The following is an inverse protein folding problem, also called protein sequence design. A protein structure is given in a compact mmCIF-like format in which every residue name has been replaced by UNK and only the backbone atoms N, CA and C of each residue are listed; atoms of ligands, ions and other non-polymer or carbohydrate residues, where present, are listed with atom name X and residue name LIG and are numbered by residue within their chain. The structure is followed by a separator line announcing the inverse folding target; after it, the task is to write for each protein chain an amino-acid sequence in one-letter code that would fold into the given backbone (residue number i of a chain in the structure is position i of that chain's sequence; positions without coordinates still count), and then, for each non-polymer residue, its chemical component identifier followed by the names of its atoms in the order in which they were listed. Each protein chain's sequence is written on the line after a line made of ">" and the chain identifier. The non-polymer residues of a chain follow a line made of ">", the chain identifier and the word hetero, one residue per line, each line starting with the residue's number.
data_IF_166233067837
#
_entry.id   IF_166233067837
#
_cell.length_a   1.000
_cell.length_b   1.000
_cell.length_c   1.000
_cell.angle_alpha   90.00
_cell.angle_beta   90.00
_cell.angle_gamma   90.00
#
_symmetry.space_group_name_H-M   'P 1'
#
loop_
_entity.id
_entity.type
_entity.pdbx_description
1 polymer ?
#
# COMPACT_ATOMS: atom_id res chain seq x y z
N UNK A 1 9.55 8.92 14.29
CA UNK A 1 10.03 7.72 13.46
C UNK A 1 8.68 7.15 13.21
N UNK A 2 7.87 7.44 11.83
CA UNK A 2 6.75 5.93 12.05
C UNK A 2 7.20 4.78 12.55
N UNK A 3 6.10 4.15 13.30
CA UNK A 3 6.54 2.19 13.70
C UNK A 3 6.62 1.69 12.44
N UNK A 4 7.60 0.40 12.60
CA UNK A 4 7.49 -0.24 11.42
C UNK A 4 6.27 -0.97 10.93
N UNK A 5 5.41 -0.48 9.79
CA UNK A 5 4.34 -1.11 8.89
C UNK A 5 4.57 -2.73 8.31
N UNK A 6 4.32 -3.45 8.85
CA UNK A 6 4.36 -4.86 8.42
C UNK A 6 3.28 -5.09 7.15
N UNK A 7 3.93 -4.53 6.67
CA UNK A 7 2.65 -4.89 4.93
C UNK A 7 2.61 -6.42 4.64
N UNK A 8 1.56 -6.80 4.03
CA UNK A 8 1.76 -7.91 3.73
C UNK A 8 0.42 -7.84 2.58
N UNK A 9 0.05 -9.00 1.76
CA UNK A 9 0.27 -8.93 0.62
C UNK A 9 -1.77 -9.00 1.30
N UNK A 10 -2.44 -8.63 0.25
CA UNK A 10 -3.99 -8.51 0.45
C UNK A 10 -4.82 -9.81 0.70
N UNK A 11 -4.00 -11.11 -0.12
CA UNK A 11 -4.57 -12.39 -0.11
C UNK A 11 -4.07 -13.14 1.56
N UNK A 12 -3.96 -12.32 2.53
CA UNK A 12 -3.22 -12.87 3.86
C UNK A 12 -4.10 -12.18 4.69
N UNK A 13 -4.42 -11.59 4.56
CA UNK A 13 -5.17 -10.53 6.12
C UNK A 13 -6.07 -12.14 6.61
N UNK A 14 -6.55 -12.85 6.17
CA UNK A 14 -7.48 -14.26 6.91
C UNK A 14 -6.45 -14.21 7.96
N UNK A 15 -5.14 -15.25 7.55
CA UNK A 15 -4.37 -15.32 8.53
C UNK A 15 -3.66 -14.64 9.36
N UNK A 16 -3.27 -13.02 9.13
CA UNK A 16 -2.82 -12.47 10.04
C UNK A 16 -3.80 -11.81 11.38
N UNK A 17 -4.91 -11.93 10.84
CA UNK A 17 -5.87 -11.86 11.51
C UNK A 17 -5.98 -12.44 13.25
N UNK A 18 -5.25 -13.81 12.27
CA UNK A 18 -5.39 -15.17 13.24
C UNK A 18 -4.41 -15.11 14.27
N UNK A 19 -3.31 -14.12 13.87
CA UNK A 19 -1.57 -14.19 14.17
C UNK A 19 -1.44 -12.73 14.78
N UNK A 20 -0.46 -12.98 15.95
CA UNK A 20 -0.07 -11.77 16.51
C UNK A 20 1.36 -12.24 16.72
N UNK A 21 2.12 -10.92 16.78
CA UNK A 21 4.08 -10.84 17.04
C UNK A 21 4.20 -10.88 18.09
N UNK A 22 4.88 -11.73 18.82
CA UNK A 22 5.39 -11.69 20.38
C UNK A 22 6.87 -11.78 20.69
N UNK A 23 7.44 -10.59 21.18
CA UNK A 23 8.87 -11.11 21.03
C UNK A 23 9.41 -11.37 19.77
N UNK A 24 9.00 -11.16 18.34
CA UNK A 24 9.81 -11.86 17.31
C UNK A 24 9.33 -13.03 17.20
N UNK A 25 8.32 -13.76 17.61
CA UNK A 25 7.61 -14.96 17.69
C UNK A 25 6.18 -14.99 17.06
N UNK A 26 5.82 -15.38 16.08
CA UNK A 26 4.53 -15.24 15.81
C UNK A 26 3.50 -16.45 16.52
N UNK A 27 2.26 -15.70 17.30
CA UNK A 27 1.67 -16.38 18.42
C UNK A 27 0.23 -16.88 17.50
N UNK A 28 -0.79 -17.67 17.36
CA UNK A 28 -2.14 -17.40 17.07
C UNK A 28 -2.81 -16.62 18.16
N UNK A 29 -3.87 -16.24 17.57
CA UNK A 29 -4.75 -15.33 19.02
C UNK A 29 -5.87 -16.28 19.26
N UNK A 30 -6.54 -15.82 20.57
CA UNK A 30 -7.32 -17.02 20.55
C UNK A 30 -8.60 -16.58 20.31
N UNK A 31 -9.10 -16.03 19.50
CA UNK A 31 -10.13 -15.79 18.45
C UNK A 31 -10.87 -17.37 18.27
N UNK A 32 -12.60 -16.95 17.92
CA UNK A 32 -13.20 -17.89 18.00
C UNK A 32 -13.09 -18.71 16.56
N UNK A 33 -13.11 -19.90 16.35
CA UNK A 33 -12.92 -20.76 14.96
C UNK A 33 -13.84 -19.99 14.01
N UNK A 34 -14.89 -19.66 14.17
CA UNK A 34 -15.93 -19.34 13.44
C UNK A 34 -15.90 -17.60 13.41
N UNK A 35 -14.46 -17.11 13.66
CA UNK A 35 -14.38 -15.70 13.72
C UNK A 35 -14.88 -14.45 12.05
N UNK A 36 -15.50 -13.56 12.14
CA UNK A 36 -15.81 -12.75 11.10
C UNK A 36 -15.18 -11.46 11.84
N UNK A 37 -13.84 -11.16 11.02
CA UNK A 37 -13.87 -9.21 11.08
C UNK A 37 -15.37 -8.63 10.65
N UNK A 38 -15.97 -8.83 9.89
CA UNK A 38 -17.02 -7.64 9.52
C UNK A 38 -18.38 -7.72 10.77
N UNK A 39 -18.22 -9.11 11.14
CA UNK A 39 -19.51 -9.15 12.07
C UNK A 39 -18.88 -8.33 13.83
N UNK A 40 -17.89 -8.89 13.79
CA UNK A 40 -16.94 -9.03 15.57
C UNK A 40 -16.42 -7.36 15.33
N UNK A 41 -16.10 -7.02 14.73
CA UNK A 41 -15.41 -5.56 14.99
C UNK A 41 -15.85 -4.58 14.29
N UNK A 42 -15.74 -3.42 14.95
CA UNK A 42 -16.33 -2.26 14.49
C UNK A 42 -15.40 -1.51 13.68
N UNK A 43 -15.63 -0.66 12.54
CA UNK A 43 -15.18 0.11 11.52
C UNK A 43 -14.73 1.18 12.03
N UNK A 44 -13.53 1.83 11.47
CA UNK A 44 -13.42 2.72 11.71
C UNK A 44 -12.56 3.58 10.88
N UNK A 45 -12.41 4.99 10.31
CA UNK A 45 -11.65 6.00 9.38
C UNK A 45 -10.98 6.68 9.68
N UNK A 46 -9.76 6.81 9.21
CA UNK A 46 -8.88 7.79 9.50
C UNK A 46 -8.10 8.45 8.32
N UNK A 47 -8.00 10.05 7.94
CA UNK A 47 -8.00 10.59 6.90
C UNK A 47 -6.60 10.87 6.59
N UNK A 48 -5.04 10.13 6.07
CA UNK A 48 -4.07 10.47 6.53
C UNK A 48 -3.56 11.64 5.36
N UNK A 49 -2.39 12.08 5.38
CA UNK A 49 -1.88 12.90 4.33
C UNK A 49 -0.43 12.64 4.35
N UNK A 50 -0.43 12.36 2.35
CA UNK A 50 0.81 11.97 1.76
C UNK A 50 1.33 13.51 1.07
N UNK A 51 2.74 13.73 1.38
CA UNK A 51 3.16 15.13 1.06
C UNK A 51 4.38 14.65 0.11
N UNK A 52 4.36 15.10 -0.53
CA UNK A 52 5.57 15.24 -1.68
C UNK A 52 6.99 15.11 -0.92
N UNK A 53 7.58 14.97 -0.99
CA UNK A 53 9.01 14.52 -0.81
C UNK A 53 9.99 15.28 -1.31
N UNK A 54 11.33 16.42 -0.33
CA UNK A 54 12.00 16.92 -0.77
C UNK A 54 12.80 16.78 -2.24
N UNK A 55 13.05 15.06 -2.21
CA UNK A 55 13.73 14.22 -3.42
C UNK A 55 12.52 14.27 -4.67
N UNK A 56 11.23 13.98 -4.56
CA UNK A 56 10.46 14.31 -5.50
C UNK A 56 10.30 16.03 -6.07
N UNK A 57 9.99 17.19 -5.23
CA UNK A 57 10.20 18.65 -5.22
C UNK A 57 11.75 18.52 -6.41
N UNK A 58 13.11 17.83 -5.73
CA UNK A 58 14.12 18.12 -6.58
C UNK A 58 13.75 17.73 -7.79
N UNK A 59 13.81 16.14 -8.36
CA UNK A 59 13.51 15.51 -9.31
C UNK A 59 12.72 16.22 -10.22
N UNK A 60 11.21 16.87 -9.99
CA UNK A 60 10.24 17.90 -10.48
C UNK A 60 11.12 18.80 -10.98
N UNK A 61 11.86 19.67 -10.67
CA UNK A 61 12.66 20.84 -11.06
C UNK A 61 13.78 20.58 -11.65
N UNK A 62 14.31 19.13 -11.42
CA UNK A 62 15.46 18.85 -12.58
C UNK A 62 15.20 18.27 -13.88
N UNK A 63 13.95 17.40 -13.87
CA UNK A 63 13.08 17.24 -15.08
C UNK A 63 12.38 18.67 -16.09
N UNK A 64 11.75 19.55 -15.32
CA UNK A 64 11.91 20.92 -16.17
C UNK A 64 13.07 22.08 -15.78
N UNK A 65 14.05 21.94 -15.71
CA UNK A 65 14.76 23.13 -15.43
C UNK A 65 14.49 25.06 -15.54
N UNK A 66 12.86 24.72 -16.51
CA UNK A 66 12.28 26.20 -16.20
C UNK A 66 11.41 26.08 -15.09
N UNK A 67 10.55 25.17 -14.65
CA UNK A 67 9.99 24.94 -13.73
C UNK A 67 10.08 25.98 -12.17
N UNK A 68 9.46 26.56 -11.81
CA UNK A 68 9.79 27.20 -10.56
C UNK A 68 9.81 26.12 -9.32
N UNK A 69 10.58 26.57 -8.48
CA UNK A 69 10.34 25.52 -6.76
C UNK A 69 8.97 25.39 -6.75
N UNK A 70 8.51 23.87 -6.85
CA UNK A 70 7.06 23.26 -6.60
C UNK A 70 6.92 23.30 -5.03
N UNK A 71 5.82 24.24 -4.59
CA UNK A 71 5.66 23.85 -3.33
C UNK A 71 5.80 22.45 -3.04
N UNK A 72 5.06 22.23 -1.51
CA UNK A 72 5.37 20.66 -1.01
C UNK A 72 3.55 20.77 -0.92
N UNK A 73 3.13 19.35 -1.47
CA UNK A 73 1.60 19.10 -2.03
C UNK A 73 1.69 17.95 -1.21
N UNK A 74 0.50 18.56 -0.64
CA UNK A 74 -0.43 16.99 0.47
C UNK A 74 -1.78 16.56 -0.15
N UNK A 75 -1.43 15.28 -0.18
CA UNK A 75 -2.82 14.36 -0.94
C UNK A 75 -3.68 13.64 0.47
N UNK A 76 -4.98 13.76 0.57
CA UNK A 76 -5.27 13.07 1.74
C UNK A 76 -5.92 12.10 1.20
N UNK A 77 -5.39 10.75 1.65
CA UNK A 77 -6.06 9.32 1.56
C UNK A 77 -6.73 8.83 2.98
N UNK A 78 -7.78 7.86 2.72
CA UNK A 78 -8.95 7.37 3.57
C UNK A 78 -7.89 5.67 4.11
N UNK A 79 -7.63 5.81 5.36
CA UNK A 79 -7.39 4.49 5.98
C UNK A 79 -8.51 4.07 6.71
N UNK A 80 -8.76 2.33 6.63
CA UNK A 80 -10.05 1.84 7.44
C UNK A 80 -9.13 0.77 7.99
N UNK A 81 -9.72 0.86 9.48
CA UNK A 81 -9.81 -0.11 10.34
C UNK A 81 -10.57 -0.92 10.78
N UNK A 82 -10.15 -1.67 11.16
CA UNK A 82 -11.30 -2.54 12.26
C UNK A 82 -10.59 -3.31 13.69
N UNK A 83 -11.53 -2.14 14.36
CA UNK A 83 -11.61 -2.71 16.01
C UNK A 83 -12.01 -3.38 16.57
N UNK A 84 -11.00 -4.79 16.88
CA UNK A 84 -11.44 -6.17 17.49
C UNK A 84 -11.35 -6.60 18.99
N UNK A 85 -12.59 -6.60 19.60
CA UNK A 85 -12.58 -6.97 21.14
C UNK A 85 -11.48 -8.33 21.24
N UNK A 86 -10.99 -8.80 22.10
CA UNK A 86 -10.60 -10.39 22.16
C UNK A 86 -11.27 -10.90 23.89
N UNK A 87 -11.46 -12.01 23.92
CA UNK A 87 -12.35 -12.36 25.18
C UNK A 87 -11.37 -12.22 26.09
N UNK A 88 -10.27 -12.22 26.64
CA UNK A 88 -9.57 -11.59 27.27
C UNK A 88 -9.23 -10.24 27.61
N UNK A 89 -10.12 -9.74 26.92
CA UNK A 89 -10.30 -7.94 27.46
C UNK A 89 -9.91 -6.80 26.82
N UNK A 90 -8.58 -7.42 25.82
CA UNK A 90 -7.68 -7.14 25.16
C UNK A 90 -8.34 -6.58 23.44
N UNK A 91 -7.91 -5.89 22.91
CA UNK A 91 -7.99 -5.03 21.67
C UNK A 91 -7.02 -5.16 20.60
N UNK A 92 -7.33 -5.52 19.35
CA UNK A 92 -6.38 -5.11 18.22
C UNK A 92 -6.74 -4.66 17.28
N UNK A 93 -6.42 -3.87 16.35
CA UNK A 93 -6.65 -3.08 15.44
C UNK A 93 -5.91 -4.22 14.49
N UNK A 94 -6.83 -3.90 13.08
CA UNK A 94 -6.03 -4.11 11.59
C UNK A 94 -6.39 -3.29 10.83
N UNK A 95 -6.01 -2.69 9.58
CA UNK A 95 -5.79 -2.30 8.47
C UNK A 95 -6.58 -3.10 7.73
N UNK A 96 -8.03 -2.55 7.06
CA UNK A 96 -8.94 -3.20 6.02
C UNK A 96 -8.93 -2.34 5.16
N UNK A 97 -8.51 -1.25 4.82
CA UNK A 97 -8.51 -0.53 4.01
C UNK A 97 -9.03 -1.32 2.27
N UNK A 98 -7.85 -2.04 1.92
CA UNK A 98 -8.00 -3.16 0.56
C UNK A 98 -9.22 -3.78 0.97
N UNK A 99 -10.15 -3.89 1.64
CA UNK A 99 -11.45 -5.07 2.04
C UNK A 99 -12.64 -4.44 1.68
N UNK A 100 -12.51 -3.20 2.08
CA UNK A 100 -14.06 -2.45 2.39
C UNK A 100 -14.52 -1.42 1.06
N UNK A 101 -15.86 -1.46 1.07
CA UNK A 101 -16.69 -0.77 -0.14
C UNK A 101 -15.61 -0.74 -1.33
N UNK A 102 -15.72 0.52 -1.69
CA UNK A 102 -15.01 1.12 -2.95
C UNK A 102 -13.67 1.28 -2.46
N UNK A 103 -12.36 0.68 -2.10
CA UNK A 103 -11.25 0.75 -1.60
C UNK A 103 -10.88 -0.91 -1.64
N UNK A 104 -12.07 -1.60 -1.77
CA UNK A 104 -11.82 -3.32 -1.80
C UNK A 104 -10.82 -3.32 -3.31
N UNK A 105 -9.88 -4.60 -2.75
CA UNK A 105 -9.08 -4.90 -4.12
C UNK A 105 -9.02 -5.74 -5.02
N UNK A 106 -9.11 -5.67 -6.00
CA UNK A 106 -9.67 -6.55 -6.73
C UNK A 106 -8.21 -6.98 -7.90
N UNK A 107 -8.30 -8.39 -7.49
CA UNK A 107 -7.14 -9.06 -9.04
C UNK A 107 -7.00 -8.33 -9.96
N UNK A 108 -6.08 -8.01 -10.35
CA UNK A 108 -6.26 -7.52 -12.13
C UNK A 108 -6.38 -8.65 -12.50
N UNK A 109 -6.96 -8.01 -13.62
CA UNK A 109 -7.77 -9.58 -14.87
C UNK A 109 -6.44 -9.74 -15.49
N UNK A 110 -6.44 -10.83 -16.53
CA UNK A 110 -5.19 -11.48 -17.30
C UNK A 110 -5.15 -10.29 -18.07
N UNK A 111 -6.19 -9.60 -18.89
CA UNK A 111 -6.03 -8.32 -19.99
C UNK A 111 -4.82 -7.41 -19.26
N UNK A 112 -5.67 -6.88 -17.95
CA UNK A 112 -4.75 -6.06 -17.70
C UNK A 112 -3.09 -6.31 -17.22
N UNK A 113 -3.20 -7.29 -16.79
CA UNK A 113 -1.62 -7.84 -16.70
C UNK A 113 -0.42 -8.03 -18.22
N UNK A 114 -1.62 -8.23 -19.20
CA UNK A 114 -1.14 -8.49 -20.47
C UNK A 114 -0.58 -6.83 -21.11
N UNK A 115 -1.58 -5.99 -20.97
CA UNK A 115 -1.38 -4.40 -21.12
C UNK A 115 -0.38 -4.01 -20.01
N UNK A 116 0.02 -4.09 -18.82
CA UNK A 116 0.79 -3.52 -18.44
C UNK A 116 2.16 -4.09 -18.52
N UNK A 117 2.09 -5.66 -19.04
CA UNK A 117 3.88 -5.59 -19.51
C UNK A 117 4.28 -5.08 -20.98
N UNK A 118 3.18 -5.08 -21.66
CA UNK A 118 3.18 -4.54 -23.19
C UNK A 118 3.82 -3.23 -22.58
N UNK A 119 2.89 -2.06 -22.12
CA UNK A 119 3.48 -1.27 -21.61
C UNK A 119 4.82 -0.95 -21.11
N UNK A 120 5.55 -1.98 -20.61
CA UNK A 120 6.85 -1.84 -19.72
C UNK A 120 7.59 -2.00 -20.84
N UNK A 121 7.74 -3.10 -21.75
CA UNK A 121 8.45 -3.26 -22.76
C UNK A 121 8.32 -2.87 -24.08
N UNK A 122 7.61 -1.61 -24.46
CA UNK A 122 7.33 -0.23 -25.15
C UNK A 122 8.45 0.42 -23.85
N UNK A 123 8.32 0.65 -22.80
CA UNK A 123 9.13 1.86 -22.01
C UNK A 123 10.66 1.46 -22.20
N UNK A 124 10.84 0.54 -22.08
CA UNK A 124 12.34 -0.43 -22.40
C UNK A 124 13.17 -0.44 -23.86
N UNK A 125 11.83 -0.37 -24.48
CA UNK A 125 12.65 -0.53 -26.26
C UNK A 125 12.97 1.09 -26.43
N UNK A 126 11.94 2.06 -25.89
CA UNK A 126 12.02 3.49 -26.49
C UNK A 126 12.98 3.91 -25.49
N UNK A 127 13.44 3.22 -25.02
CA UNK A 127 14.95 3.55 -23.67
C UNK A 127 16.39 2.86 -24.59
N UNK A 128 16.01 1.99 -25.81
CA UNK A 128 17.49 1.59 -25.71
C UNK A 128 17.38 2.16 -27.88
N UNK A 129 17.20 3.23 -27.71
CA UNK A 129 17.72 4.37 -29.06
C UNK A 129 19.52 4.78 -28.89
N UNK A 130 19.83 4.17 -29.48
CA UNK A 130 20.97 4.26 -30.85
C UNK A 130 21.85 5.11 -29.49
N UNK A 131 23.22 5.31 -29.14
CA UNK A 131 24.02 5.84 -28.88
C UNK A 131 24.89 5.44 -30.30
N UNK A 132 24.91 6.24 -31.36
CA UNK A 132 25.66 5.56 -32.57
C UNK A 132 27.03 6.84 -32.22
N UNK A 133 28.08 5.89 -31.87
CA UNK A 133 29.73 6.48 -32.12
C UNK A 133 29.95 7.11 -33.71
N UNK A 134 30.40 8.60 -33.42
CA UNK A 134 30.63 9.23 -34.56
C UNK A 134 32.20 8.89 -33.77
N UNK A 135 32.99 8.14 -35.07
CA UNK A 135 34.61 8.21 -35.24
C UNK A 135 34.83 8.59 -36.85
N UNK A 136 35.23 10.01 -36.60
CA UNK A 136 36.05 11.08 -37.79
C UNK A 136 36.71 11.24 -36.85
#
# INVERSE_FOLDING_TARGET
>A
MAPTEHTFPVSSLPSQVHSTTKNFKTKSRKLPTDFDLQRACELFEVVQYSCTSEKEMRDAVLRNPNAKPLPMECFPFVRLFRRCGQRDGSVFHVETTAWEGQYKWEAPTKRILEEATTLHDDAKEKGRGRWSWWSG
#
